data_IF_063377570349
#
_entry.id   IF_063377570349
#
_cell.length_a   1.000
_cell.length_b   1.000
_cell.length_c   1.000
_cell.angle_alpha   90.00
_cell.angle_beta   90.00
_cell.angle_gamma   90.00
#
_symmetry.space_group_name_H-M   'P 1'
#
loop_
_entity.id
_entity.type
_entity.pdbx_description
1 polymer ?
#
# COMPACT_ATOMS: atom_id res chain seq x y z
N UNK A 1 26.93 3.62 -0.96
CA UNK A 1 26.09 3.24 0.17
C UNK A 1 24.98 2.73 -1.50
N UNK A 2 24.01 1.20 -1.12
CA UNK A 2 23.50 1.24 -2.23
C UNK A 2 21.92 2.34 -1.82
N UNK A 3 21.27 2.29 -2.40
CA UNK A 3 19.96 3.05 -2.54
C UNK A 3 18.60 1.79 -2.06
N UNK A 4 17.83 2.40 -1.19
CA UNK A 4 17.05 1.73 -0.93
C UNK A 4 15.99 1.72 -1.53
N UNK A 5 15.10 0.11 -2.39
CA UNK A 5 14.13 -0.16 -2.79
C UNK A 5 12.97 0.80 -2.64
N UNK A 6 12.18 0.85 -3.21
CA UNK A 6 10.68 1.87 -2.55
C UNK A 6 9.70 1.24 -3.70
N UNK A 7 8.42 0.90 -3.55
CA UNK A 7 7.53 0.61 -4.67
C UNK A 7 6.01 1.18 -3.42
N UNK A 8 5.46 1.89 -4.22
CA UNK A 8 4.57 2.93 -4.02
C UNK A 8 3.22 2.58 -5.00
N UNK A 9 2.17 2.06 -4.48
CA UNK A 9 0.61 1.84 -5.06
C UNK A 9 -0.05 3.10 -5.23
N UNK A 10 -0.19 3.82 -6.52
CA UNK A 10 -1.00 4.96 -6.17
C UNK A 10 -2.43 4.68 -6.31
N UNK A 11 -3.25 4.60 -5.55
CA UNK A 11 -4.37 4.36 -6.16
C UNK A 11 -5.58 5.61 -6.64
N UNK A 12 -4.99 6.61 -6.80
CA UNK A 12 -5.45 8.08 -7.45
C UNK A 12 -6.60 8.06 -6.87
N UNK A 13 -7.98 8.78 -7.66
CA UNK A 13 -8.98 8.69 -6.91
C UNK A 13 -10.07 7.77 -7.45
N UNK A 14 -9.78 6.43 -6.67
CA UNK A 14 -10.12 5.12 -6.32
C UNK A 14 -10.61 4.31 -5.23
N UNK A 15 -11.59 3.48 -5.12
CA UNK A 15 -12.02 2.75 -3.91
C UNK A 15 -12.94 3.70 -3.04
N UNK A 16 -14.12 2.84 -2.17
CA UNK A 16 -14.87 3.09 -1.21
C UNK A 16 -13.69 2.60 -0.03
N UNK A 17 -14.43 3.11 0.87
CA UNK A 17 -14.12 2.95 2.30
C UNK A 17 -13.77 1.22 2.59
N UNK A 18 -14.85 0.55 2.33
CA UNK A 18 -14.69 -0.78 1.98
C UNK A 18 -13.97 -1.33 1.31
N UNK A 19 -13.31 -1.17 0.16
CA UNK A 19 -12.67 -1.61 -0.97
C UNK A 19 -11.13 -1.36 -0.36
N UNK A 20 -11.04 -0.36 0.04
CA UNK A 20 -9.57 0.26 0.52
C UNK A 20 -9.10 -0.88 1.91
N UNK A 21 -10.07 -0.72 2.77
CA UNK A 21 -10.12 -1.87 3.60
C UNK A 21 -9.61 -3.44 3.54
N UNK A 22 -10.30 -3.96 3.01
CA UNK A 22 -9.96 -5.10 2.11
C UNK A 22 -8.76 -4.58 1.51
N UNK A 23 -8.08 -4.44 0.19
CA UNK A 23 -7.08 -4.21 -0.01
C UNK A 23 -6.00 -4.05 0.89
N UNK A 24 -5.99 -3.29 1.85
CA UNK A 24 -4.76 -2.86 2.63
C UNK A 24 -4.61 -4.45 4.04
N UNK A 25 -5.93 -4.92 4.08
CA UNK A 25 -5.68 -6.25 4.77
C UNK A 25 -4.54 -7.64 3.80
N UNK A 26 -5.58 -7.48 2.67
CA UNK A 26 -4.97 -8.55 1.83
C UNK A 26 -3.51 -7.93 1.27
N UNK A 27 -3.30 -6.85 1.10
CA UNK A 27 -1.84 -6.72 1.07
C UNK A 27 -0.99 -6.57 1.51
N UNK A 28 -1.57 -6.82 3.59
CA UNK A 28 -0.33 -7.15 4.53
C UNK A 28 -0.17 -8.66 4.31
N UNK A 29 -1.40 -9.23 4.38
CA UNK A 29 -0.66 -10.90 4.02
C UNK A 29 -0.09 -11.22 3.35
N UNK A 30 0.02 -10.46 2.06
CA UNK A 30 0.68 -11.19 0.22
C UNK A 30 1.98 -10.97 0.83
N UNK A 31 2.21 -9.65 1.40
CA UNK A 31 3.80 -9.11 1.66
C UNK A 31 4.50 -9.13 2.78
N UNK A 32 3.67 -10.07 4.00
CA UNK A 32 4.28 -10.93 5.02
C UNK A 32 5.61 -11.90 4.37
N UNK A 33 6.69 -11.15 5.02
CA UNK A 33 8.47 -11.62 5.07
C UNK A 33 8.90 -11.22 3.59
N UNK A 34 8.41 -10.55 3.11
CA UNK A 34 9.05 -9.28 1.73
C UNK A 34 9.89 -9.01 2.39
N UNK A 35 11.55 -8.56 2.10
CA UNK A 35 12.63 -7.87 2.63
C UNK A 35 13.53 -7.26 1.43
N UNK A 36 13.61 -6.18 1.71
CA UNK A 36 14.83 -5.24 0.76
C UNK A 36 14.32 -4.55 0.53
N UNK A 37 12.82 -4.28 -0.12
CA UNK A 37 12.35 -3.24 -0.52
C UNK A 37 11.08 -2.65 0.56
N UNK A 38 11.02 -0.94 0.25
CA UNK A 38 9.75 -0.74 1.44
C UNK A 38 8.41 -0.42 0.59
N UNK A 39 7.50 -0.74 0.65
CA UNK A 39 6.00 -1.25 0.57
C UNK A 39 5.58 0.06 0.76
N UNK A 40 5.02 1.05 0.07
CA UNK A 40 3.92 1.87 0.77
C UNK A 40 2.45 1.90 -0.33
N UNK A 41 1.62 2.45 -0.11
CA UNK A 41 -0.05 2.79 -0.35
C UNK A 41 0.00 4.02 -0.28
N UNK A 42 -0.48 5.02 -1.41
CA UNK A 42 -0.95 6.25 -1.53
C UNK A 42 -2.64 6.13 -1.87
N UNK A 43 -3.38 6.05 -0.28
CA UNK A 43 -4.58 5.92 -0.73
C UNK A 43 -5.56 7.60 -1.40
N UNK A 44 -6.70 7.73 -1.83
CA UNK A 44 -7.42 8.96 -1.92
C UNK A 44 -7.28 9.88 -0.47
N UNK A 45 -6.90 10.96 -0.37
CA UNK A 45 -7.58 11.57 1.09
C UNK A 45 -8.32 10.88 2.15
N UNK A 46 -9.35 10.69 1.46
CA UNK A 46 -10.78 10.62 2.36
C UNK A 46 -10.18 9.31 2.98
N UNK A 47 -9.40 8.39 2.64
CA UNK A 47 -9.36 7.21 3.02
C UNK A 47 -8.15 6.55 3.66
N UNK A 48 -7.14 7.84 4.09
CA UNK A 48 -6.08 7.54 4.50
C UNK A 48 -6.40 7.61 6.45
N UNK A 49 -7.65 8.11 6.67
CA UNK A 49 -7.97 8.11 8.43
C UNK A 49 -7.84 6.70 8.89
#
# INVERSE_FOLDING_TARGET
>A
MSRTLVIVGNWKMHNTVGDALQLVRALKVKFLGVSGVEIGVCPTFVLLP
#
